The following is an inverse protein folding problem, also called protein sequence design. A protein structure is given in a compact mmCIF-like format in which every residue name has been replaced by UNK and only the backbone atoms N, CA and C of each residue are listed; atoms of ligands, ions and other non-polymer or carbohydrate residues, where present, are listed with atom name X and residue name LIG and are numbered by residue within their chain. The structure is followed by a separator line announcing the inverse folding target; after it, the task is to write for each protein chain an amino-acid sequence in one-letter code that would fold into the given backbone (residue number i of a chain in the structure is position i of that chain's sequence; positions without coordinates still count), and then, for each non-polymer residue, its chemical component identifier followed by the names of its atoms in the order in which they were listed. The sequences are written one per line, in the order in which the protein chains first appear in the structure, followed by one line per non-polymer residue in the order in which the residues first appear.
data_IF_718840039316
#
_entry.id   IF_718840039316
#
_cell.length_a   1.000
_cell.length_b   1.000
_cell.length_c   1.000
_cell.angle_alpha   90.00
_cell.angle_beta   90.00
_cell.angle_gamma   90.00
#
_symmetry.space_group_name_H-M   'P 1'
#
loop_
_entity.id
_entity.type
_entity.pdbx_description
1 polymer ?
#
# COMPACT_ATOMS: atom_id res chain seq x y z
N UNK A 1 11.96 8.85 -17.78
CA UNK A 1 11.55 7.82 -17.11
C UNK A 1 12.02 7.31 -15.95
N UNK A 2 11.65 7.73 -14.49
CA UNK A 2 13.18 7.15 -13.76
C UNK A 2 12.52 5.74 -13.52
N UNK A 3 13.10 4.56 -13.48
CA UNK A 3 12.69 2.89 -13.13
C UNK A 3 12.62 3.15 -12.10
N UNK A 4 11.24 2.56 -11.55
CA UNK A 4 10.93 1.93 -10.18
C UNK A 4 12.44 1.50 -9.26
N UNK A 5 12.61 2.11 -8.12
CA UNK A 5 13.71 1.00 -7.30
C UNK A 5 13.18 -0.07 -6.75
N UNK A 6 12.38 -0.27 -6.38
CA UNK A 6 11.04 -1.64 -6.60
C UNK A 6 10.02 -2.01 -7.31
N UNK A 7 9.64 -3.24 -7.26
CA UNK A 7 8.46 -4.17 -8.18
C UNK A 7 7.73 -3.95 -7.30
N UNK A 8 6.42 -4.01 -7.53
CA UNK A 8 5.23 -4.18 -6.59
C UNK A 8 4.55 -5.57 -7.09
N UNK A 9 4.55 -6.37 -6.33
CA UNK A 9 3.55 -7.55 -6.70
C UNK A 9 2.65 -8.22 -5.63
N UNK A 10 1.33 -7.98 -6.75
CA UNK A 10 0.47 -8.56 -5.49
C UNK A 10 0.53 -10.12 -4.73
N UNK A 11 -0.03 -10.19 -4.15
CA UNK A 11 0.08 -11.44 -3.28
C UNK A 11 -1.08 -11.94 -4.01
N UNK A 12 -1.03 -13.59 -4.37
CA UNK A 12 -2.04 -14.15 -4.84
C UNK A 12 -2.33 -15.75 -3.65
N UNK A 13 -3.41 -15.69 -3.49
CA UNK A 13 -3.85 -17.02 -2.79
C UNK A 13 -3.62 -18.27 -3.41
N UNK A 14 -4.32 -19.32 -3.18
CA UNK A 14 -3.86 -20.79 -3.64
C UNK A 14 -5.11 -20.72 -4.98
N UNK A 15 -6.37 -20.14 -4.55
CA UNK A 15 -7.08 -19.77 -6.23
C UNK A 15 -6.85 -18.95 -6.80
N UNK A 16 -5.70 -18.30 -6.85
CA UNK A 16 -5.30 -17.22 -8.13
C UNK A 16 -5.83 -16.01 -7.45
N UNK A 17 -6.62 -15.75 -6.75
CA UNK A 17 -7.18 -14.35 -6.51
C UNK A 17 -6.02 -13.89 -5.82
N UNK A 18 -6.44 -12.25 -6.02
CA UNK A 18 -5.60 -11.40 -5.68
C UNK A 18 -6.46 -10.26 -4.65
N UNK A 19 -5.97 -10.52 -3.16
CA UNK A 19 -7.13 -9.50 -2.43
C UNK A 19 -6.49 -8.22 -2.83
N UNK A 20 -5.37 -7.31 -3.07
CA UNK A 20 -4.93 -5.98 -2.97
C UNK A 20 -5.75 -5.71 -4.32
N UNK A 21 -5.38 -6.31 -5.15
CA UNK A 21 -6.24 -5.87 -6.70
C UNK A 21 -7.44 -5.78 -6.46
N UNK A 22 -8.04 -6.97 -6.11
CA UNK A 22 -9.75 -7.24 -5.89
C UNK A 22 -10.23 -6.17 -5.13
N UNK A 23 -9.76 -5.37 -4.10
CA UNK A 23 -10.15 -4.08 -3.27
C UNK A 23 -9.87 -3.20 -3.70
N UNK A 24 -8.78 -2.91 -4.41
CA UNK A 24 -8.61 -1.38 -5.25
C UNK A 24 -9.21 -1.14 -6.71
N UNK A 25 -10.23 -2.29 -6.87
CA UNK A 25 -11.03 -2.14 -8.81
C UNK A 25 -12.25 -1.83 -7.38
N UNK A 26 -13.05 -1.85 -6.46
CA UNK A 26 -13.71 -1.85 -5.47
C UNK A 26 -13.60 -0.72 -5.20
N UNK A 27 -12.19 0.25 -4.90
CA UNK A 27 -12.48 1.47 -4.72
C UNK A 27 -13.13 2.71 -5.38
N UNK A 28 -13.68 3.53 -4.73
CA UNK A 28 -13.71 4.94 -5.55
C UNK A 28 -13.03 5.70 -6.13
N UNK A 29 -12.65 6.37 -6.73
CA UNK A 29 -12.17 6.48 -8.38
C UNK A 29 -11.12 7.49 -7.79
N UNK A 30 -11.11 8.20 -7.00
CA UNK A 30 -10.28 9.23 -6.37
C UNK A 30 -9.83 8.58 -5.50
N UNK A 31 -9.95 7.78 -4.36
CA UNK A 31 -9.32 6.72 -3.72
C UNK A 31 -8.42 5.68 -4.61
N UNK A 32 -8.73 5.03 -5.51
CA UNK A 32 -7.47 4.38 -6.24
C UNK A 32 -6.69 5.49 -7.14
N UNK A 33 -7.01 6.31 -7.60
CA UNK A 33 -5.74 7.07 -8.02
C UNK A 33 -4.84 7.51 -6.90
N UNK A 34 -5.35 7.79 -5.71
CA UNK A 34 -4.79 8.49 -4.64
C UNK A 34 -3.64 7.35 -4.61
N UNK A 35 -3.87 6.41 -4.27
CA UNK A 35 -2.97 5.26 -3.80
C UNK A 35 -2.20 4.31 -4.98
N UNK A 36 -2.67 4.68 -5.92
CA UNK A 36 -1.36 4.56 -7.21
C UNK A 36 -0.80 5.30 -7.28
N UNK A 37 -0.73 6.93 -7.39
CA UNK A 37 0.22 7.75 -7.33
C UNK A 37 0.91 7.18 -5.73
N UNK A 38 0.51 7.20 -4.82
CA UNK A 38 1.45 6.76 -4.22
C UNK A 38 2.38 5.79 -4.16
N UNK A 39 1.82 4.83 -4.70
CA UNK A 39 2.56 3.61 -4.97
C UNK A 39 3.60 4.00 -5.69
N UNK A 40 3.06 4.35 -7.00
CA UNK A 40 4.77 4.76 -8.19
C UNK A 40 5.32 5.34 -7.31
N UNK A 41 5.45 6.74 -6.67
CA UNK A 41 6.02 7.70 -6.64
C UNK A 41 7.13 7.68 -5.18
N UNK A 42 6.23 6.89 -4.51
CA UNK A 42 6.55 6.63 -2.83
C UNK A 42 7.12 5.25 -2.81
N UNK A 43 5.92 4.20 -2.92
CA UNK A 43 6.06 2.44 -2.60
C UNK A 43 7.35 2.22 -3.07
N UNK A 44 7.25 2.24 -4.71
CA UNK A 44 7.96 2.18 -5.28
C UNK A 44 9.36 2.27 -5.35
N UNK A 45 9.39 4.15 -4.68
CA UNK A 45 10.56 4.33 -4.64
C UNK A 45 11.68 4.17 -3.57
N UNK A 46 10.81 4.04 -2.50
CA UNK A 46 11.30 3.67 -1.51
C UNK A 46 11.44 1.93 -0.58
N UNK A 47 10.32 1.76 -1.12
CA UNK A 47 10.43 -0.02 -0.96
C UNK A 47 10.04 0.49 0.88
N UNK A 48 10.70 -0.57 1.97
CA UNK A 48 10.50 -1.01 3.42
C UNK A 48 10.93 0.66 3.59
N UNK A 49 11.90 1.53 2.99
CA UNK A 49 12.32 2.52 3.09
C UNK A 49 11.50 3.24 3.85
N UNK A 50 10.07 3.30 3.64
CA UNK A 50 8.90 4.32 3.48
C UNK A 50 8.34 3.77 5.49
N UNK A 51 9.12 2.93 6.09
CA UNK A 51 8.86 2.84 7.24
C UNK A 51 9.67 3.83 8.20
N UNK A 52 10.48 5.05 7.75
CA UNK A 52 11.14 6.15 8.08
C UNK A 52 10.39 7.14 8.06
N UNK A 53 9.69 7.48 7.40
CA UNK A 53 8.30 8.34 7.11
C UNK A 53 7.14 8.43 7.48
N UNK A 54 6.65 9.18 7.37
CA UNK A 54 5.02 9.00 7.57
C UNK A 54 3.95 7.94 6.87
N UNK A 55 4.74 7.78 6.10
CA UNK A 55 3.84 6.78 4.53
C UNK A 55 4.32 5.32 5.33
N UNK A 56 4.95 5.20 6.23
CA UNK A 56 5.17 3.17 6.46
C UNK A 56 4.99 3.30 8.32
N UNK A 57 4.97 2.58 8.37
CA UNK A 57 4.58 1.50 9.97
C UNK A 57 5.03 -0.11 10.15
N UNK A 58 6.45 0.05 10.49
CA UNK A 58 6.85 -1.54 10.95
C UNK A 58 5.72 -2.53 11.82
N UNK A 59 5.42 -3.75 11.50
CA UNK A 59 4.19 -4.14 12.24
C UNK A 59 5.21 -5.31 12.76
N UNK A 60 4.56 -6.72 12.74
CA UNK A 60 5.10 -8.10 12.79
C UNK A 60 5.67 -8.67 11.75
N UNK A 61 6.52 -9.93 12.21
CA UNK A 61 7.12 -10.89 11.52
C UNK A 61 7.67 -10.35 9.97
N UNK A 62 8.02 -8.60 9.25
CA UNK A 62 8.36 -8.58 8.22
C UNK A 62 7.02 -7.77 8.05
N UNK A 63 6.23 -8.12 8.22
CA UNK A 63 4.66 -6.66 7.75
C UNK A 63 4.96 -5.14 7.66
N UNK A 64 4.76 -4.69 7.23
CA UNK A 64 4.76 -3.32 7.36
C UNK A 64 3.43 -2.72 7.27
N UNK A 65 3.11 -1.64 7.32
CA UNK A 65 1.47 -0.73 6.80
C UNK A 65 2.35 0.44 5.68
N UNK A 66 1.77 0.25 5.06
CA UNK A 66 1.59 1.37 3.89
C UNK A 66 0.39 2.48 4.25
N UNK A 67 0.32 3.84 4.21
CA UNK A 67 -0.18 4.59 4.83
C UNK A 67 -0.57 5.92 4.17
N UNK A 68 -1.70 5.53 3.31
CA UNK A 68 -1.93 7.07 2.57
C UNK A 68 -3.15 7.65 3.20
N UNK A 69 -2.88 8.86 3.39
CA UNK A 69 -3.68 10.02 4.21
C UNK A 69 -3.83 11.13 2.92
N UNK A 70 -3.41 11.21 2.38
CA UNK A 70 -3.30 12.85 0.83
C UNK A 70 -4.36 11.99 -0.10
N UNK A 71 -5.20 13.42 -0.94
CA UNK A 71 -5.21 12.51 -2.20
C UNK A 71 -3.89 12.77 -3.41
N UNK A 72 -4.37 12.24 -4.68
CA UNK A 72 -3.25 12.39 -5.56
C UNK A 72 -2.53 13.49 -5.46
N UNK A 73 -3.24 14.80 -5.50
CA UNK A 73 -2.55 16.09 -6.05
C UNK A 73 -2.12 16.18 -4.55
N UNK A 74 -2.68 16.14 -3.62
CA UNK A 74 -1.60 16.24 -2.23
C UNK A 74 -0.36 15.43 -2.03
N UNK A 75 -0.15 14.76 -2.77
CA UNK A 75 0.77 13.34 -2.63
C UNK A 75 1.69 14.40 -4.10
N UNK A 76 1.46 14.55 -5.11
CA UNK A 76 2.31 15.12 -6.13
C UNK A 76 2.83 16.38 -5.81
N UNK A 77 1.80 17.25 -4.76
CA UNK A 77 2.26 18.66 -3.93
C UNK A 77 3.47 18.39 -3.42
N UNK A 78 3.12 17.94 -2.19
CA UNK A 78 4.37 17.72 -1.05
C UNK A 78 5.41 16.60 -1.74
N UNK A 79 5.36 16.04 -2.74
CA UNK A 79 7.04 15.81 -4.13
C UNK A 79 7.32 16.47 -4.75
N UNK A 80 7.07 17.95 -4.58
CA UNK A 80 7.05 19.04 -5.60
C UNK A 80 7.30 18.67 -7.03
N UNK A 81 5.83 17.96 -7.32
CA UNK A 81 5.95 17.30 -8.46
C UNK A 81 4.69 17.79 -9.18
N UNK A 82 4.04 18.94 -9.00
CA UNK A 82 2.85 20.18 -9.62
C UNK A 82 3.89 20.76 -10.04
N UNK A 83 3.16 21.37 -11.31
CA UNK A 83 3.66 22.69 -12.16
C UNK A 83 3.58 23.38 -10.68
N UNK A 84 4.32 24.96 -11.22
CA UNK A 84 4.25 26.35 -10.52
C UNK A 84 2.80 26.79 -10.90
N UNK A 85 2.27 27.00 -9.57
CA UNK A 85 1.03 28.10 -9.64
C UNK A 85 -0.36 26.97 -9.56
N UNK A 86 -0.12 25.64 -9.16
CA UNK A 86 -1.32 24.55 -9.02
C UNK A 86 -1.28 25.24 -7.30
N UNK A 87 -1.88 25.32 -6.69
CA UNK A 87 -2.29 25.49 -5.24
C UNK A 87 -2.85 24.29 -4.43
N UNK A 88 -2.79 23.64 -3.44
CA UNK A 88 -3.19 22.95 -2.76
C UNK A 88 -4.82 22.56 -2.87
N UNK A 89 -5.48 21.50 -3.67
CA UNK A 89 -6.41 21.21 -3.90
C UNK A 89 -7.33 21.60 -2.92
N UNK A 90 -8.82 21.79 -2.51
CA UNK A 90 -10.09 21.63 -1.79
C UNK A 90 -9.66 20.04 -1.30
N UNK A 91 -9.64 20.47 0.09
CA UNK A 91 -9.10 18.79 1.18
C UNK A 91 -10.59 18.03 0.33
N UNK A 92 -10.42 17.14 -0.54
CA UNK A 92 -11.11 15.60 -1.35
C UNK A 92 -11.46 14.79 0.32
N UNK A 93 -12.04 14.24 -0.27
CA UNK A 93 -12.89 13.25 1.12
C UNK A 93 -11.41 12.80 1.85
N UNK A 94 -11.74 12.39 3.54
CA UNK A 94 -10.49 11.93 4.34
C UNK A 94 -10.17 10.31 3.96
N UNK A 95 -9.43 10.75 3.25
CA UNK A 95 -8.56 9.67 2.83
C UNK A 95 -7.60 9.21 3.67
N UNK A 96 -8.35 7.67 4.32
CA UNK A 96 -7.21 6.80 4.96
C UNK A 96 -7.30 5.55 5.00
N UNK A 97 -5.90 5.03 3.70
CA UNK A 97 -5.89 3.72 2.86
C UNK A 97 -5.07 3.01 3.75
N UNK A 98 -4.98 2.04 3.85
CA UNK A 98 -3.63 0.99 4.54
C UNK A 98 -3.45 -0.07 3.60
N UNK A 99 -2.18 0.13 3.27
CA UNK A 99 -1.95 -1.45 2.37
C UNK A 99 -0.68 -1.81 3.26
N UNK A 100 -1.09 -3.28 3.64
CA UNK A 100 0.49 -4.50 4.42
C UNK A 100 0.79 -4.93 3.42
N UNK A 101 2.13 -4.78 3.58
CA UNK A 101 3.44 -4.82 2.35
C UNK A 101 4.47 -5.72 3.14
N UNK A 102 5.33 -6.44 2.35
CA UNK A 102 6.54 -7.36 2.95
C UNK A 102 7.09 -6.62 1.88
N UNK A 103 8.41 -6.47 2.07
CA UNK A 103 9.34 -6.67 1.14
C UNK A 103 10.49 -8.28 0.98
N UNK A 104 10.42 -8.62 -0.45
CA UNK A 104 11.22 -10.10 -0.06
C UNK A 104 11.95 -9.77 -1.74
N UNK A 105 12.70 -10.99 -1.55
CA UNK A 105 13.59 -10.85 -3.20
C UNK A 105 14.11 -9.56 -3.31
N UNK A 106 14.92 -9.69 -4.32
CA UNK A 106 15.59 -8.35 -4.90
C UNK A 106 14.78 -7.15 -5.38
N UNK A 107 14.12 -6.46 -4.53
CA UNK A 107 14.00 -5.01 -5.21
C UNK A 107 12.09 -5.74 -4.76
N UNK A 108 11.47 -6.62 -4.50
CA UNK A 108 10.29 -6.25 -4.47
C UNK A 108 9.50 -6.58 -3.12
N UNK A 109 8.39 -5.47 -3.40
CA UNK A 109 7.36 -5.22 -2.36
C UNK A 109 5.94 -5.96 -2.02
N UNK A 110 5.85 -7.31 -1.60
CA UNK A 110 4.41 -7.74 -1.72
C UNK A 110 3.38 -7.24 -1.00
N UNK A 111 2.39 -6.92 -1.65
CA UNK A 111 1.14 -6.10 -1.59
C UNK A 111 0.31 -7.18 -0.83
N UNK A 112 -0.33 -7.38 0.58
CA UNK A 112 -0.18 -8.48 0.93
C UNK A 112 -2.44 -8.20 1.27
N UNK A 113 -2.75 -7.25 1.87
CA UNK A 113 -3.75 -7.22 2.26
C UNK A 113 -4.21 -5.61 2.78
N UNK A 114 -5.32 -4.89 1.43
CA UNK A 114 -5.49 -3.41 1.34
C UNK A 114 -6.92 -3.35 2.41
N UNK A 115 -7.22 -2.12 3.34
CA UNK A 115 -7.98 -2.08 3.56
C UNK A 115 -8.75 -0.39 3.55
N UNK A 116 -9.94 -0.03 3.53
CA UNK A 116 -10.38 1.74 4.00
C UNK A 116 -10.21 1.77 5.42
N UNK A 117 -10.05 2.22 6.50
CA UNK A 117 -9.82 2.73 7.52
C UNK A 117 -10.84 4.00 7.45
N UNK A 118 -10.97 4.74 6.68
CA UNK A 118 -11.85 5.69 6.48
C UNK A 118 -13.59 5.32 6.89
N UNK A 119 -13.61 4.37 6.12
CA UNK A 119 -15.09 3.92 5.66
C UNK A 119 -15.14 2.34 7.17
N UNK A 120 -13.87 2.15 7.88
CA UNK A 120 -13.75 0.84 9.05
C UNK A 120 -13.06 1.72 9.92
N UNK A 121 -13.40 2.47 10.79
CA UNK A 121 -12.42 3.05 11.28
C UNK A 121 -12.12 2.75 13.41
N UNK A 122 -12.56 1.19 13.24
CA UNK A 122 -12.68 0.79 14.59
C UNK A 122 -11.43 -0.36 14.70
N UNK A 123 -10.89 -0.53 15.95
CA UNK A 123 -9.66 -1.05 16.10
C UNK A 123 -10.05 -2.16 16.16
N UNK A 124 -11.13 -3.37 16.48
CA UNK A 124 -10.98 -4.33 16.20
C UNK A 124 -10.92 -4.86 15.03
N UNK A 125 -11.62 -3.60 13.82
CA UNK A 125 -11.35 -4.15 12.39
C UNK A 125 -10.33 -4.06 11.92
N UNK A 126 -8.99 -3.10 12.27
CA UNK A 126 -7.91 -2.91 11.90
C UNK A 126 -7.13 -4.14 12.50
N UNK A 127 -6.98 -4.31 13.55
CA UNK A 127 -6.56 -5.74 13.88
C UNK A 127 -6.62 -6.70 13.35
N UNK A 128 -8.46 -7.22 13.03
CA UNK A 128 -8.45 -8.45 11.81
C UNK A 128 -7.80 -7.99 10.86
N UNK A 129 -7.71 -7.03 10.25
CA UNK A 129 -6.98 -6.75 8.86
C UNK A 129 -5.22 -7.08 8.82
N UNK A 130 -4.46 -6.62 10.20
CA UNK A 130 -3.58 -7.18 10.56
C UNK A 130 -2.95 -8.80 10.44
N UNK A 131 -4.41 -9.16 11.37
CA UNK A 131 -4.10 -10.59 11.58
C UNK A 131 -4.30 -11.88 10.19
N UNK A 132 -5.38 -11.10 9.40
CA UNK A 132 -5.33 -11.28 7.62
C UNK A 132 -4.34 -11.14 7.29
N UNK A 133 -3.51 -10.08 7.13
CA UNK A 133 -2.44 -10.19 6.44
C UNK A 133 -1.30 -10.87 6.90
N UNK A 134 -1.08 -11.23 8.36
CA UNK A 134 0.02 -11.85 8.83
C UNK A 134 -0.36 -13.51 7.81
N UNK A 135 -1.49 -14.15 8.17
CA UNK A 135 -2.13 -15.20 7.57
C UNK A 135 -1.64 -15.18 6.22
N UNK A 136 -1.76 -14.48 5.58
CA UNK A 136 -1.55 -14.38 3.89
C UNK A 136 -0.16 -14.42 3.65
N UNK A 137 0.59 -13.77 4.67
CA UNK A 137 2.39 -13.60 4.53
C UNK A 137 2.69 -14.80 4.72
N UNK A 138 2.35 -15.46 5.85
CA UNK A 138 3.07 -16.75 6.10
C UNK A 138 2.48 -17.83 5.14
N UNK A 139 1.28 -17.79 4.63
CA UNK A 139 1.04 -18.79 3.67
C UNK A 139 1.87 -18.69 2.32
N UNK A 140 1.86 -17.40 1.90
CA UNK A 140 3.13 -16.95 0.78
C UNK A 140 4.18 -17.38 0.68
N UNK A 141 4.90 -17.40 2.45
CA UNK A 141 6.41 -17.73 3.13
C UNK A 141 6.69 -19.47 2.55
N UNK A 142 5.56 -20.01 3.00
CA UNK A 142 5.21 -21.73 3.11
C UNK A 142 5.45 -21.85 1.45
N UNK A 143 4.50 -21.59 0.51
CA UNK A 143 4.81 -21.53 -0.88
C UNK A 143 5.73 -21.31 -1.73
N UNK A 144 6.39 -20.18 -1.36
CA UNK A 144 7.71 -20.01 -1.79
C UNK A 144 8.98 -20.92 -1.54
N UNK A 145 8.54 -21.32 -0.11
CA UNK A 145 9.72 -22.37 0.48
C UNK A 145 9.20 -23.84 -0.08
N UNK A 146 8.34 -24.64 -0.64
CA UNK A 146 7.76 -25.33 -1.27
C UNK A 146 7.85 -25.61 -2.70
N UNK A 147 8.38 -24.70 -3.65
CA UNK A 147 8.51 -24.32 -4.73
C UNK A 147 10.43 -23.94 -4.91
N UNK A 148 10.58 -23.99 -4.02
CA UNK A 148 12.11 -23.88 -4.19
C UNK A 148 12.98 -25.33 -4.08
#
# INVERSE_FOLDING_TARGET
MTDAAYELEFYRDADGRRPVRDWLQKLDRSKARALGVAMFHILQQEGVGVCRTEYGKPISKGLFEFRLRHSAQEVLHNLGLLPPGETRAKRERDILLRVYCHAHGDKVILLVAGYDKGEAPSKSREEHEIRLAESRLQDFRERVARGT
#
